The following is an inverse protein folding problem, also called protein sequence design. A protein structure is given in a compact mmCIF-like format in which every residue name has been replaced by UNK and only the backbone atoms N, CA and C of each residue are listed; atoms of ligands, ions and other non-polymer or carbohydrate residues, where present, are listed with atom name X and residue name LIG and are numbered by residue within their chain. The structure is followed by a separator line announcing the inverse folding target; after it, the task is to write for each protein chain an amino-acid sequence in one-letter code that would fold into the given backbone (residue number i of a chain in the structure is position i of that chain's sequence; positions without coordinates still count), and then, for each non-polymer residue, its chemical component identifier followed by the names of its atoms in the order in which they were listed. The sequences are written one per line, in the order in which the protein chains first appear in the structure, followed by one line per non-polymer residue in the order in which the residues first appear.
data_IF_556874749788
#
_entry.id   IF_556874749788
#
_cell.length_a   1.000
_cell.length_b   1.000
_cell.length_c   1.000
_cell.angle_alpha   90.00
_cell.angle_beta   90.00
_cell.angle_gamma   90.00
#
_symmetry.space_group_name_H-M   'P 1'
#
loop_
_entity.id
_entity.type
_entity.pdbx_description
1 polymer ?
#
# COMPACT_ATOMS: atom_id res chain seq x y z
N UNK A 1 5.95 -71.87 -29.23
CA UNK A 1 6.58 -70.75 -28.33
C UNK A 1 6.37 -69.78 -29.12
N UNK A 2 5.93 -69.03 -28.85
CA UNK A 2 5.69 -67.50 -30.17
C UNK A 2 5.64 -66.22 -29.15
N UNK A 3 7.08 -65.97 -29.65
CA UNK A 3 7.39 -64.30 -29.10
C UNK A 3 6.52 -62.86 -29.60
N UNK A 4 5.72 -62.66 -28.61
CA UNK A 4 5.24 -61.43 -29.31
C UNK A 4 6.09 -60.25 -28.76
N UNK A 5 7.10 -59.42 -29.36
CA UNK A 5 7.35 -58.33 -29.85
C UNK A 5 6.06 -57.09 -28.92
N UNK A 6 6.29 -55.91 -28.10
CA UNK A 6 5.67 -55.49 -27.87
C UNK A 6 6.45 -54.47 -28.27
N UNK A 7 5.85 -53.01 -29.36
CA UNK A 7 6.14 -51.99 -29.72
C UNK A 7 5.95 -50.97 -28.61
N UNK A 8 7.13 -50.48 -28.12
CA UNK A 8 6.23 -48.96 -27.30
C UNK A 8 6.42 -47.64 -28.05
N UNK A 9 5.47 -47.31 -28.22
CA UNK A 9 5.35 -45.69 -28.97
C UNK A 9 5.61 -44.77 -27.92
N UNK A 10 6.72 -44.29 -28.40
CA UNK A 10 7.00 -42.71 -27.53
C UNK A 10 6.51 -41.74 -27.78
N UNK A 11 5.80 -41.26 -27.23
CA UNK A 11 5.15 -39.90 -27.59
C UNK A 11 5.69 -38.85 -27.13
N UNK A 12 6.55 -38.22 -28.00
CA UNK A 12 7.50 -37.14 -27.49
C UNK A 12 6.82 -35.68 -27.72
N UNK A 13 5.88 -35.39 -26.56
CA UNK A 13 5.14 -34.22 -26.34
C UNK A 13 6.09 -33.01 -26.12
N UNK A 14 6.74 -32.22 -27.52
CA UNK A 14 7.23 -31.06 -27.81
C UNK A 14 6.37 -29.99 -26.82
N UNK A 15 6.62 -29.49 -25.69
CA UNK A 15 6.16 -28.47 -24.90
C UNK A 15 6.95 -27.51 -25.54
N UNK A 16 6.67 -26.67 -26.76
CA UNK A 16 6.91 -25.19 -27.27
C UNK A 16 6.68 -24.45 -26.18
N UNK A 17 7.56 -24.19 -25.18
CA UNK A 17 7.31 -22.92 -24.78
C UNK A 17 7.18 -21.70 -25.31
N UNK A 18 6.87 -20.61 -25.69
CA UNK A 18 6.67 -19.64 -26.67
C UNK A 18 6.32 -18.71 -25.78
N UNK A 19 8.11 -18.75 -25.28
CA UNK A 19 8.68 -17.37 -24.67
C UNK A 19 8.50 -15.83 -25.63
N UNK A 20 7.00 -15.40 -25.80
CA UNK A 20 6.87 -14.46 -26.49
C UNK A 20 6.20 -13.15 -25.37
N UNK A 21 7.72 -12.39 -25.37
CA UNK A 21 7.05 -11.12 -24.67
C UNK A 21 5.94 -10.26 -25.30
N UNK A 22 4.34 -11.23 -25.44
CA UNK A 22 3.53 -10.35 -26.02
C UNK A 22 2.70 -9.63 -25.13
N UNK A 23 2.72 -8.24 -25.84
CA UNK A 23 1.83 -6.73 -25.02
C UNK A 23 0.31 -7.60 -24.41
N UNK A 24 0.43 -7.41 -23.19
CA UNK A 24 -0.73 -7.67 -22.58
C UNK A 24 -2.11 -7.25 -23.11
N UNK A 25 -3.02 -8.01 -23.54
CA UNK A 25 -4.54 -7.49 -24.07
C UNK A 25 -4.79 -6.38 -22.83
N UNK A 26 -5.73 -5.33 -23.79
CA UNK A 26 -6.16 -4.31 -22.88
C UNK A 26 -7.37 -5.08 -21.66
N UNK A 27 -8.03 -6.12 -21.41
CA UNK A 27 -8.55 -6.58 -20.52
C UNK A 27 -7.50 -7.17 -19.24
N UNK A 28 -6.49 -7.54 -19.76
CA UNK A 28 -5.46 -7.79 -18.81
C UNK A 28 -4.68 -6.65 -18.11
N UNK A 29 -4.26 -5.60 -18.32
CA UNK A 29 -4.27 -4.42 -18.43
C UNK A 29 -5.09 -4.03 -17.86
N UNK A 30 -6.31 -3.55 -17.76
CA UNK A 30 -7.58 -3.13 -16.91
C UNK A 30 -7.66 -4.04 -15.54
N UNK A 31 -7.57 -5.64 -15.47
CA UNK A 31 -7.11 -6.38 -14.46
C UNK A 31 -6.00 -6.18 -13.76
N UNK A 32 -4.93 -5.83 -14.39
CA UNK A 32 -3.83 -5.65 -13.14
C UNK A 32 -4.30 -4.14 -12.50
N UNK A 33 -4.74 -3.39 -13.64
CA UNK A 33 -4.77 -1.74 -12.87
C UNK A 33 -5.49 -1.71 -11.66
N UNK A 34 -6.53 -2.99 -11.27
CA UNK A 34 -7.57 -3.15 -10.73
C UNK A 34 -6.98 -3.55 -9.20
N UNK A 35 -6.02 -4.62 -9.68
CA UNK A 35 -5.08 -5.61 -8.85
C UNK A 35 -3.94 -4.33 -8.08
N UNK A 36 -3.54 -3.48 -8.48
CA UNK A 36 -3.19 -2.52 -8.39
C UNK A 36 -3.39 -1.74 -6.98
N UNK A 37 -4.87 -0.83 -7.75
CA UNK A 37 -5.66 -0.35 -6.97
C UNK A 37 -5.86 -1.14 -5.56
N UNK A 38 -6.08 -1.91 -5.59
CA UNK A 38 -6.73 -2.92 -4.27
C UNK A 38 -5.44 -2.73 -3.60
N UNK A 39 -4.28 -3.33 -4.14
CA UNK A 39 -3.06 -3.18 -3.21
C UNK A 39 -2.29 -1.79 -2.33
N UNK A 40 -2.63 -0.38 -3.88
CA UNK A 40 -2.24 0.51 -2.83
C UNK A 40 -3.48 0.73 -1.85
N UNK A 41 -4.88 0.70 -2.05
CA UNK A 41 -5.59 0.27 -0.94
C UNK A 41 -5.57 0.30 0.53
N UNK A 42 -4.69 -1.17 0.23
CA UNK A 42 -4.44 -1.55 1.40
C UNK A 42 -3.05 -1.10 2.17
N UNK A 43 -2.48 0.01 1.71
CA UNK A 43 -1.60 1.14 2.50
C UNK A 43 -2.60 1.89 3.26
N UNK A 44 -3.04 2.09 2.65
CA UNK A 44 -4.40 2.93 3.50
C UNK A 44 -4.93 2.08 4.92
N UNK A 45 -5.17 1.06 4.45
CA UNK A 45 -6.21 0.47 5.64
C UNK A 45 -5.21 -0.14 6.64
N UNK A 46 -3.91 -0.18 6.23
CA UNK A 46 -2.49 -0.69 7.25
C UNK A 46 -2.16 0.70 7.83
N UNK A 47 -2.03 1.78 7.41
CA UNK A 47 -1.99 2.92 8.14
C UNK A 47 -3.13 3.32 9.46
N UNK A 48 -4.07 2.85 8.99
CA UNK A 48 -5.04 3.31 9.98
C UNK A 48 -5.34 2.08 10.92
N UNK A 49 -4.53 0.90 10.52
CA UNK A 49 -4.80 -0.09 11.71
C UNK A 49 -3.51 0.51 12.70
N UNK A 50 -2.25 0.51 11.67
CA UNK A 50 -1.11 0.61 12.63
C UNK A 50 -1.41 2.08 13.81
N UNK A 51 -1.96 3.12 13.44
CA UNK A 51 -2.27 3.90 13.85
C UNK A 51 -3.24 3.57 15.38
N UNK A 52 -4.62 3.37 14.50
CA UNK A 52 -5.45 2.75 16.00
C UNK A 52 -4.64 1.40 17.29
N UNK A 53 -3.70 0.51 16.75
CA UNK A 53 -2.96 0.04 17.70
C UNK A 53 -1.50 0.12 18.23
N UNK A 54 -1.50 1.71 17.84
CA UNK A 54 -0.07 1.96 18.23
C UNK A 54 1.20 1.40 17.44
N UNK A 55 0.89 0.87 16.34
CA UNK A 55 2.37 -0.07 15.96
C UNK A 55 2.82 0.32 15.21
N UNK A 56 4.01 1.07 15.22
CA UNK A 56 4.97 2.06 14.65
C UNK A 56 5.88 0.59 13.28
N UNK A 57 5.79 -0.51 14.29
CA UNK A 57 6.56 -0.85 12.90
C UNK A 57 5.58 -1.86 11.72
N UNK A 58 4.19 -2.16 12.24
CA UNK A 58 3.36 -2.08 11.13
C UNK A 58 3.12 -0.91 10.21
N UNK A 59 3.26 0.33 10.58
CA UNK A 59 3.45 1.60 10.50
C UNK A 59 4.15 1.59 8.93
N UNK A 60 5.93 1.53 9.52
CA UNK A 60 6.37 1.17 8.55
C UNK A 60 6.56 0.48 7.57
N UNK A 61 5.97 -0.51 8.04
CA UNK A 61 5.87 -1.92 6.82
C UNK A 61 5.59 -1.21 4.99
N UNK A 62 4.77 -0.29 5.65
CA UNK A 62 4.22 0.45 4.38
C UNK A 62 5.20 1.67 3.56
N UNK A 63 6.30 1.99 3.98
CA UNK A 63 7.10 2.83 3.69
C UNK A 63 8.24 2.36 2.77
N UNK A 64 9.06 2.96 1.79
CA UNK A 64 9.97 2.12 0.79
C UNK A 64 11.10 2.96 2.24
N UNK A 65 12.63 2.32 2.10
CA UNK A 65 13.77 2.31 2.67
C UNK A 65 13.89 4.01 2.83
N UNK A 66 14.01 4.48 1.30
CA UNK A 66 14.47 5.85 1.07
C UNK A 66 13.48 6.72 1.06
N UNK A 67 11.94 6.52 1.63
CA UNK A 67 11.32 7.57 1.31
C UNK A 67 11.32 8.79 1.86
N UNK A 68 10.64 9.74 1.34
CA UNK A 68 10.57 11.07 2.31
C UNK A 68 9.15 11.33 2.57
N UNK A 69 8.70 12.04 3.69
CA UNK A 69 7.94 12.61 4.10
C UNK A 69 7.97 13.79 4.70
N UNK A 70 6.73 15.34 4.02
CA UNK A 70 6.52 16.31 4.20
C UNK A 70 5.87 16.92 5.34
N UNK A 71 6.00 17.33 6.44
CA UNK A 71 5.33 18.04 7.43
C UNK A 71 5.26 19.00 7.57
N UNK A 72 4.27 20.27 7.21
CA UNK A 72 4.40 21.70 7.40
C UNK A 72 6.41 21.77 6.65
N UNK A 73 6.84 22.38 7.57
CA UNK A 73 8.10 23.14 7.14
C UNK A 73 9.33 22.17 7.21
N UNK A 74 8.99 20.80 7.66
CA UNK A 74 10.09 19.59 7.79
C UNK A 74 9.78 18.88 6.70
N UNK A 75 10.91 18.23 6.00
CA UNK A 75 11.54 17.20 5.40
C UNK A 75 12.10 16.22 6.40
N UNK A 76 11.35 15.06 6.42
CA UNK A 76 11.92 13.83 6.84
C UNK A 76 12.66 12.62 6.01
N UNK A 77 13.74 12.63 5.68
CA UNK A 77 13.73 11.47 4.70
C UNK A 77 14.26 10.37 5.19
N UNK A 78 14.23 9.31 4.91
CA UNK A 78 14.53 7.45 4.99
C UNK A 78 13.88 7.10 6.01
N UNK A 79 13.58 4.99 6.24
CA UNK A 79 13.19 4.75 7.31
C UNK A 79 12.81 5.39 8.75
N UNK A 80 14.18 5.70 9.37
CA UNK A 80 14.62 5.92 10.62
C UNK A 80 14.11 6.89 11.43
N UNK A 81 14.08 7.75 10.27
CA UNK A 81 13.56 9.79 10.61
C UNK A 81 12.29 9.43 10.45
N UNK A 82 11.29 8.78 9.85
CA UNK A 82 10.17 8.67 9.82
C UNK A 82 9.37 7.71 10.59
N UNK A 83 10.62 6.91 11.05
CA UNK A 83 9.78 5.92 12.22
C UNK A 83 9.99 6.73 13.37
N UNK A 84 11.07 7.61 13.53
CA UNK A 84 11.37 8.30 14.96
C UNK A 84 10.19 9.33 15.29
N UNK A 85 9.56 9.66 13.76
CA UNK A 85 8.53 10.82 13.82
C UNK A 85 7.05 10.16 14.22
N UNK A 86 6.81 8.87 14.15
CA UNK A 86 5.85 8.18 14.28
C UNK A 86 6.12 7.69 15.86
N UNK A 87 7.17 7.50 16.28
CA UNK A 87 7.39 6.55 17.56
C UNK A 87 7.21 8.01 18.94
N UNK A 88 7.95 9.16 18.39
CA UNK A 88 7.88 9.74 19.27
C UNK A 88 7.08 11.53 19.13
N UNK A 89 6.52 11.79 17.91
CA UNK A 89 5.87 12.50 17.86
C UNK A 89 4.37 12.33 17.48
N UNK A 90 3.96 11.77 16.49
CA UNK A 90 2.78 11.64 15.79
C UNK A 90 1.79 11.56 17.12
N UNK A 91 1.35 11.92 17.05
CA UNK A 91 -0.02 12.14 18.42
C UNK A 91 -0.79 10.16 18.32
N UNK A 92 -1.63 9.85 16.95
CA UNK A 92 -2.08 8.61 17.43
C UNK A 92 -1.23 7.42 18.12
N UNK A 93 0.30 7.99 18.38
CA UNK A 93 1.20 6.98 18.47
C UNK A 93 1.56 7.27 19.81
N UNK A 94 0.77 7.90 20.73
CA UNK A 94 1.95 9.02 21.75
C UNK A 94 1.05 7.66 23.18
N UNK A 95 1.92 7.49 23.90
CA UNK A 95 0.79 6.62 25.22
C UNK A 95 -0.11 6.75 25.93
N UNK A 96 -0.25 8.82 25.62
CA UNK A 96 -1.58 8.75 26.64
C UNK A 96 -3.39 8.81 25.50
N UNK A 97 -2.62 8.74 24.11
CA UNK A 97 -4.14 8.71 23.44
C UNK A 97 -4.41 7.69 23.47
N UNK A 98 -5.64 7.15 23.13
CA UNK A 98 -7.01 5.94 23.25
C UNK A 98 -7.56 6.29 21.58
N UNK A 99 -6.87 6.56 20.42
CA UNK A 99 -7.33 7.10 19.42
C UNK A 99 -7.63 5.80 18.22
N UNK A 100 -8.57 5.82 17.84
CA UNK A 100 -8.75 5.01 16.44
C UNK A 100 -8.98 5.39 15.47
N UNK A 101 -8.66 5.40 14.22
CA UNK A 101 -8.68 5.43 12.77
C UNK A 101 -10.14 5.53 12.51
N UNK A 102 -10.73 6.04 12.10
CA UNK A 102 -12.22 5.92 11.26
C UNK A 102 -11.83 4.86 10.23
N UNK A 103 -12.41 3.62 9.94
CA UNK A 103 -12.56 2.81 8.46
C UNK A 103 -13.33 2.32 7.91
N UNK A 104 -13.69 2.43 6.75
CA UNK A 104 -12.73 3.05 5.50
C UNK A 104 -12.28 4.77 5.59
N UNK A 105 -11.27 4.68 5.34
CA UNK A 105 -11.07 6.05 5.11
C UNK A 105 -12.19 6.60 4.59
N UNK A 106 -12.24 8.19 5.16
CA UNK A 106 -13.36 9.03 4.72
C UNK A 106 -13.53 9.60 3.27
N UNK A 107 -12.35 9.64 2.62
CA UNK A 107 -11.74 9.87 1.06
C UNK A 107 -10.75 9.30 0.93
N UNK A 108 -11.15 8.48 -0.30
CA UNK A 108 -9.74 7.73 -0.56
C UNK A 108 -9.82 7.70 -2.45
N UNK A 109 -8.61 8.72 -3.17
CA UNK A 109 -8.33 8.85 -4.24
C UNK A 109 -7.15 7.75 -4.73
N UNK A 110 -6.95 7.00 -5.80
CA UNK A 110 -6.17 6.39 -6.04
C UNK A 110 -5.76 6.53 -7.57
N UNK A 111 -4.37 6.64 -7.84
CA UNK A 111 -4.08 6.45 -9.76
C UNK A 111 -3.11 5.40 -10.27
N UNK A 112 -2.86 4.74 -10.82
CA UNK A 112 -2.22 3.70 -11.03
C UNK A 112 -1.57 4.16 -12.55
N UNK A 113 -0.07 3.82 -12.58
CA UNK A 113 0.20 4.44 -13.96
C UNK A 113 1.58 3.29 -13.97
N UNK A 114 1.48 1.74 -14.30
CA UNK A 114 2.65 1.11 -14.39
C UNK A 114 3.07 0.89 -12.79
N UNK A 115 3.90 0.60 -12.69
CA UNK A 115 4.54 0.50 -11.28
C UNK A 115 4.99 1.77 -10.52
N UNK A 116 4.14 2.75 -11.16
CA UNK A 116 4.09 4.10 -10.03
C UNK A 116 2.50 4.42 -10.12
N UNK A 117 2.41 4.86 -8.73
CA UNK A 117 0.52 5.66 -8.56
C UNK A 117 0.79 6.48 -7.52
N UNK A 118 -0.22 7.21 -6.96
CA UNK A 118 -0.43 8.51 -5.81
C UNK A 118 -1.90 7.99 -5.20
N UNK A 119 -1.43 7.73 -3.91
CA UNK A 119 -2.59 7.65 -3.03
C UNK A 119 -2.80 8.92 -2.22
N UNK A 120 -4.01 8.96 -2.26
CA UNK A 120 -4.21 10.31 -1.33
C UNK A 120 -5.61 10.06 -0.37
N UNK A 121 -5.68 10.25 0.93
CA UNK A 121 -6.45 9.38 1.74
C UNK A 121 -7.23 10.93 2.80
N UNK A 122 -8.15 10.97 3.33
CA UNK A 122 -8.13 11.52 4.59
C UNK A 122 -9.02 10.81 5.56
N UNK A 123 -8.08 10.56 7.07
CA UNK A 123 -8.93 10.00 8.07
C UNK A 123 -9.20 10.73 8.51
N UNK A 124 -10.48 10.60 10.17
CA UNK A 124 -10.78 10.60 11.00
C UNK A 124 -10.06 9.86 12.49
N UNK A 125 -9.66 10.86 13.01
CA UNK A 125 -9.39 9.89 14.79
C UNK A 125 -10.37 10.29 15.74
N UNK A 126 -10.74 9.25 16.00
CA UNK A 126 -12.07 9.28 17.11
C UNK A 126 -11.48 9.03 18.62
N UNK A 127 -11.48 9.68 19.21
CA UNK A 127 -11.74 9.27 20.89
C UNK A 127 -12.32 8.37 21.32
N UNK A 128 -11.74 7.29 22.14
CA UNK A 128 -12.49 6.19 22.48
C UNK A 128 -13.26 6.73 23.43
N UNK A 129 -12.82 7.13 24.44
CA UNK A 129 -13.70 7.33 25.48
C UNK A 129 -14.65 8.70 25.14
N UNK A 130 -14.51 9.76 24.55
CA UNK A 130 -15.39 10.48 24.44
C UNK A 130 -16.62 10.31 22.98
N UNK A 131 -16.20 9.83 22.37
CA UNK A 131 -16.96 9.22 20.84
C UNK A 131 -16.83 9.97 19.90
N UNK A 132 -15.54 11.36 20.18
CA UNK A 132 -15.56 12.45 19.25
C UNK A 132 -14.18 11.97 18.23
N UNK A 133 -14.51 13.03 17.04
CA UNK A 133 -13.46 13.61 16.45
C UNK A 133 -12.26 13.95 17.07
N UNK A 134 -11.07 14.06 17.52
CA UNK A 134 -9.84 14.58 18.12
C UNK A 134 -9.09 15.04 16.93
N UNK A 135 -8.97 14.33 15.68
CA UNK A 135 -8.05 15.00 14.83
C UNK A 135 -8.76 14.54 13.34
N UNK A 136 -8.39 15.24 12.73
CA UNK A 136 -8.81 14.46 10.73
C UNK A 136 -7.06 15.53 10.03
N UNK A 137 -6.45 13.95 9.47
CA UNK A 137 -5.38 13.81 8.62
C UNK A 137 -5.66 13.67 7.21
N UNK A 138 -5.22 14.52 6.22
CA UNK A 138 -4.88 13.66 5.00
C UNK A 138 -3.49 13.76 4.91
N UNK A 139 -3.09 13.01 3.48
CA UNK A 139 -2.21 12.68 2.84
C UNK A 139 -1.78 12.58 1.81
N UNK A 140 -1.35 13.61 0.62
CA UNK A 140 -0.80 13.12 -0.34
C UNK A 140 0.04 12.45 -0.67
N UNK A 141 0.03 11.03 -0.84
CA UNK A 141 1.21 10.29 -1.50
C UNK A 141 1.51 9.79 -2.82
N UNK A 142 3.00 9.50 -3.15
CA UNK A 142 3.59 8.72 -4.05
C UNK A 142 3.88 7.37 -3.78
N UNK A 143 3.11 6.72 -4.83
CA UNK A 143 3.68 5.18 -4.14
C UNK A 143 4.36 4.79 -5.50
N UNK A 144 5.04 3.72 -5.37
CA UNK A 144 5.76 2.67 -5.92
C UNK A 144 5.63 1.47 -5.77
N UNK A 145 5.95 0.44 -6.95
CA UNK A 145 5.83 -1.05 -6.92
C UNK A 145 7.44 -1.47 -6.74
N UNK A 146 8.10 -1.80 -5.58
CA UNK A 146 9.19 -1.96 -5.35
C UNK A 146 9.43 -3.65 -4.53
N UNK A 147 10.11 -4.21 -5.52
CA UNK A 147 10.53 -6.61 -4.82
C UNK A 147 8.76 -6.75 -4.94
N UNK A 148 7.88 -6.36 -5.98
CA UNK A 148 6.54 -6.75 -6.35
C UNK A 148 5.55 -6.39 -5.26
N UNK A 149 5.91 -5.40 -3.98
CA UNK A 149 5.19 -4.79 -3.47
C UNK A 149 4.72 -3.61 -3.41
N UNK A 150 3.35 -2.40 -3.33
CA UNK A 150 3.69 -1.10 -3.33
C UNK A 150 3.86 -0.62 -1.70
N UNK A 151 4.61 0.18 -1.84
CA UNK A 151 5.77 0.90 -1.00
C UNK A 151 5.47 2.85 -1.11
N UNK A 152 4.84 3.47 -0.07
CA UNK A 152 5.42 4.74 0.05
C UNK A 152 6.70 5.42 -0.26
N UNK A 153 6.65 6.12 -1.35
CA UNK A 153 8.11 6.72 -1.52
C UNK A 153 8.27 8.18 -1.31
N UNK A 154 7.30 8.75 -1.06
CA UNK A 154 6.82 10.37 -0.66
C UNK A 154 5.82 10.34 -0.05
N UNK A 155 5.15 11.25 0.58
CA UNK A 155 4.34 11.65 1.61
C UNK A 155 4.40 13.06 1.65
N UNK A 156 3.49 13.52 1.77
CA UNK A 156 3.18 14.95 2.27
C UNK A 156 1.86 15.12 3.09
N UNK A 157 1.92 15.83 4.35
CA UNK A 157 0.51 15.95 5.14
C UNK A 157 -0.10 17.06 4.14
N UNK A 158 -1.28 16.93 3.98
CA UNK A 158 -2.30 17.86 2.82
C UNK A 158 -3.90 18.40 4.33
N UNK A 159 -3.84 19.49 3.69
CA UNK A 159 -5.69 19.70 4.36
C UNK A 159 -6.38 18.97 3.93
N UNK A 160 -7.36 18.39 4.82
CA UNK A 160 -8.54 17.78 4.60
C UNK A 160 -9.16 18.69 3.46
N UNK A 161 -9.64 17.77 2.51
CA UNK A 161 -11.13 18.28 1.85
C UNK A 161 -12.49 18.41 2.02
N UNK A 162 -12.92 17.85 3.29
CA UNK A 162 -14.17 17.57 3.73
C UNK A 162 -14.85 18.65 2.99
N UNK A 163 -16.10 18.03 2.19
CA UNK A 163 -16.65 18.28 1.74
C UNK A 163 -17.81 19.36 2.94
N UNK A 164 -17.79 20.43 2.99
CA UNK A 164 -18.64 21.28 3.94
C UNK A 164 -20.36 21.22 3.18
#
# INVERSE_FOLDING_TARGET
MKRLAVLGLAAALLLTACGGSGKKSAAEQQLQVKADSYAIDAIEKTWHKAASTQNVDLMMSIWAPDATFNIGPETLSGSAQIRTFFAKTAGPFQPGHHWVSDTPAYKVRITVNGDKGTLYFECHYVDVATGKVVSVVAADQTVQRIDGKWLITSAAAATPKLAT
#
